data_IF_455049559395
#
_entry.id   IF_455049559395
#
_cell.length_a   1.000
_cell.length_b   1.000
_cell.length_c   1.000
_cell.angle_alpha   90.00
_cell.angle_beta   90.00
_cell.angle_gamma   90.00
#
_symmetry.space_group_name_H-M   'P 1'
#
loop_
_entity.id
_entity.type
_entity.pdbx_description
1 polymer ?
#
# COMPACT_ATOMS: atom_id res chain seq x y z
N UNK A 1 13.29 -0.14 -8.99
CA UNK A 1 12.77 -1.51 -8.06
C UNK A 1 11.51 -0.99 -7.31
N UNK A 2 10.82 -1.98 -7.27
CA UNK A 2 9.45 -1.91 -6.44
C UNK A 2 9.62 -2.95 -5.37
N UNK A 3 9.96 -2.50 -4.08
CA UNK A 3 9.51 -3.04 -2.81
C UNK A 3 8.18 -3.44 -2.25
N UNK A 4 7.72 -4.15 -2.24
CA UNK A 4 6.33 -4.01 -1.73
C UNK A 4 6.44 -5.28 -0.33
N UNK A 5 5.67 -5.44 0.84
CA UNK A 5 5.49 -6.10 1.81
C UNK A 5 3.71 -6.51 1.67
N UNK A 6 4.03 -7.70 2.22
CA UNK A 6 2.75 -8.76 1.99
C UNK A 6 2.85 -10.03 2.85
N UNK A 7 1.40 -10.69 3.09
CA UNK A 7 1.09 -11.64 3.99
C UNK A 7 1.67 -12.80 3.18
N UNK A 8 2.13 -14.02 4.21
CA UNK A 8 2.95 -15.04 3.44
C UNK A 8 1.92 -15.50 2.12
N UNK A 9 0.74 -15.65 2.42
CA UNK A 9 -0.28 -16.23 1.60
C UNK A 9 -0.73 -14.93 0.09
N UNK A 10 -0.25 -14.27 -0.18
CA UNK A 10 -0.39 -13.14 -0.85
C UNK A 10 1.27 -12.73 -1.40
N UNK A 11 2.46 -13.46 -0.67
CA UNK A 11 3.58 -13.42 -2.14
C UNK A 11 3.61 -13.11 -3.12
N UNK A 12 2.86 -14.64 -3.47
CA UNK A 12 3.12 -14.58 -4.93
C UNK A 12 1.84 -14.20 -5.76
N UNK A 13 0.92 -13.57 -5.30
CA UNK A 13 0.18 -12.47 -5.98
C UNK A 13 0.61 -11.04 -6.37
N UNK A 14 1.50 -10.97 -5.62
CA UNK A 14 2.02 -9.46 -5.49
C UNK A 14 3.20 -9.68 -6.32
N UNK A 15 4.11 -10.51 -6.01
CA UNK A 15 4.86 -10.70 -7.37
C UNK A 15 4.12 -10.98 -8.67
N UNK A 16 3.10 -11.57 -8.50
CA UNK A 16 2.21 -11.65 -9.72
C UNK A 16 1.84 -10.31 -10.51
N UNK A 17 2.16 -9.30 -9.46
CA UNK A 17 1.41 -7.43 -10.07
C UNK A 17 2.84 -6.73 -10.48
N UNK A 18 4.10 -8.10 -10.49
CA UNK A 18 5.15 -6.74 -10.91
C UNK A 18 6.19 -6.30 -9.87
N UNK A 19 5.67 -6.63 -8.79
CA UNK A 19 6.74 -6.08 -7.59
C UNK A 19 8.46 -6.62 -7.81
N UNK A 20 9.24 -6.20 -8.16
CA UNK A 20 10.94 -6.81 -8.04
C UNK A 20 11.13 -7.16 -6.86
N UNK A 21 10.80 -6.88 -5.63
CA UNK A 21 11.03 -7.39 -4.32
C UNK A 21 9.93 -7.59 -3.79
N UNK A 22 9.62 -9.44 -2.61
CA UNK A 22 7.87 -9.26 -1.96
C UNK A 22 8.69 -9.72 -0.32
N UNK A 23 8.38 -8.50 0.01
CA UNK A 23 8.67 -9.07 1.69
C UNK A 23 7.89 -9.55 2.15
N UNK A 24 7.58 -10.58 2.86
CA UNK A 24 7.21 -11.56 3.90
C UNK A 24 6.94 -10.87 5.20
N UNK A 25 5.82 -9.83 5.57
CA UNK A 25 5.93 -9.65 7.06
C UNK A 25 5.63 -10.08 8.03
N UNK A 26 5.40 -11.57 8.03
CA UNK A 26 5.14 -12.45 9.01
C UNK A 26 6.31 -13.22 9.32
N UNK A 27 7.39 -13.08 8.59
CA UNK A 27 8.79 -13.94 8.85
C UNK A 27 9.80 -13.20 8.65
N UNK A 28 9.74 -11.88 8.21
CA UNK A 28 10.67 -11.08 7.83
C UNK A 28 10.63 -9.20 8.56
N UNK A 29 11.63 -8.84 8.91
CA UNK A 29 11.75 -7.75 8.96
C UNK A 29 12.12 -6.47 8.02
N UNK A 30 10.91 -5.81 7.40
CA UNK A 30 11.51 -5.08 6.34
C UNK A 30 12.71 -3.84 6.29
N UNK A 31 12.50 -3.38 7.29
CA UNK A 31 13.87 -2.34 7.66
C UNK A 31 15.06 -3.00 8.11
N UNK A 32 15.30 -4.40 7.51
CA UNK A 32 16.40 -4.91 7.77
C UNK A 32 16.67 -5.85 6.36
N UNK A 33 15.84 -5.41 5.20
CA UNK A 33 16.00 -5.84 3.89
C UNK A 33 15.75 -4.67 2.90
N UNK A 34 15.33 -3.43 3.13
CA UNK A 34 14.84 -2.75 2.28
C UNK A 34 15.97 -1.38 2.98
N UNK A 35 17.03 -0.59 2.16
CA UNK A 35 16.93 0.67 2.10
C UNK A 35 17.22 1.51 0.74
N UNK A 36 17.31 2.85 1.02
CA UNK A 36 17.68 4.10 0.44
C UNK A 36 16.07 4.00 -0.85
N UNK A 37 14.65 3.92 -0.09
CA UNK A 37 13.90 3.67 -1.35
C UNK A 37 13.40 5.52 -1.29
N UNK A 38 13.00 5.98 -2.07
CA UNK A 38 12.77 7.32 -2.48
C UNK A 38 11.50 7.47 -2.59
N UNK A 39 10.64 6.59 -2.62
CA UNK A 39 9.22 6.97 -2.24
C UNK A 39 8.34 5.55 -1.71
N UNK A 40 7.84 5.76 -0.42
CA UNK A 40 7.19 4.93 0.33
C UNK A 40 5.89 5.35 0.51
N UNK A 41 4.95 4.14 -0.02
CA UNK A 41 3.71 4.55 -0.05
C UNK A 41 3.03 3.77 1.26
N UNK A 42 2.53 4.20 2.26
CA UNK A 42 1.98 3.55 3.56
C UNK A 42 0.80 3.35 3.56
N UNK A 43 -0.18 2.46 3.03
CA UNK A 43 -1.27 1.81 3.80
C UNK A 43 -1.37 1.51 5.43
N UNK A 44 -0.63 1.37 6.04
CA UNK A 44 -1.19 0.32 7.36
C UNK A 44 -0.60 1.49 8.43
N UNK A 45 0.22 2.16 8.55
CA UNK A 45 0.46 3.28 9.47
C UNK A 45 1.04 2.64 11.08
N UNK A 46 0.95 3.26 11.84
CA UNK A 46 1.51 2.21 13.15
C UNK A 46 2.86 2.53 13.56
N UNK A 47 3.16 1.15 13.95
CA UNK A 47 4.44 0.71 13.96
C UNK A 47 5.23 0.64 12.71
N UNK A 48 4.95 0.35 11.56
CA UNK A 48 5.14 0.04 10.06
C UNK A 48 5.33 1.57 9.87
N UNK A 49 4.79 2.79 9.55
CA UNK A 49 5.18 3.86 9.17
C UNK A 49 6.28 3.96 10.34
N UNK A 50 6.31 4.45 11.61
CA UNK A 50 7.32 4.36 12.45
C UNK A 50 8.52 3.74 12.03
N UNK A 51 8.88 2.64 11.29
CA UNK A 51 9.91 2.16 11.15
C UNK A 51 10.44 2.34 9.43
N UNK A 52 9.15 2.73 8.92
CA UNK A 52 9.56 3.28 7.46
C UNK A 52 10.59 4.38 7.19
N UNK A 53 10.28 5.03 8.00
CA UNK A 53 11.52 6.13 8.45
C UNK A 53 13.06 6.25 8.08
N UNK A 54 13.33 4.47 8.87
CA UNK A 54 14.79 4.19 8.62
C UNK A 54 15.15 4.00 7.09
N UNK A 55 14.05 3.40 6.68
CA UNK A 55 14.48 2.78 4.87
C UNK A 55 14.37 3.63 4.08
N UNK A 56 14.30 5.24 4.32
CA UNK A 56 13.71 6.47 3.36
C UNK A 56 14.93 6.55 2.79
N UNK A 57 14.94 7.17 1.36
CA UNK A 57 16.71 7.87 1.04
C UNK A 57 16.64 9.15 1.81
N UNK A 58 18.31 9.83 1.80
CA UNK A 58 17.71 10.85 1.80
C UNK A 58 17.32 11.91 1.00
N UNK A 59 16.43 12.49 0.88
CA UNK A 59 15.51 13.48 -0.14
C UNK A 59 13.99 12.86 -0.43
N UNK A 60 14.33 11.45 0.10
CA UNK A 60 13.08 10.45 -0.42
C UNK A 60 11.72 11.34 0.62
N UNK A 61 10.59 10.19 -0.26
CA UNK A 61 9.52 10.63 0.06
C UNK A 61 8.16 9.96 0.69
N UNK A 62 7.96 10.43 2.86
CA UNK A 62 7.10 8.90 2.55
C UNK A 62 5.49 9.54 2.60
N UNK A 63 4.80 8.89 1.84
CA UNK A 63 3.32 9.23 1.64
C UNK A 63 1.98 7.87 2.33
N UNK A 64 1.62 8.98 3.38
CA UNK A 64 0.94 7.72 4.05
C UNK A 64 -0.71 7.97 4.08
N UNK A 65 -1.69 7.51 3.71
CA UNK A 65 -3.16 7.28 3.84
C UNK A 65 -3.53 7.26 5.01
N UNK A 66 -3.23 6.21 6.00
CA UNK A 66 -3.19 5.66 6.79
C UNK A 66 -3.09 6.89 8.14
N UNK A 67 -2.29 7.60 7.94
CA UNK A 67 -1.68 8.50 8.96
C UNK A 67 -1.98 10.08 8.74
N UNK A 68 -3.05 10.59 9.24
CA UNK A 68 -2.94 12.08 8.72
C UNK A 68 -1.97 13.04 9.35
N UNK A 69 -1.11 12.70 10.84
CA UNK A 69 -0.42 13.38 11.87
C UNK A 69 0.78 12.89 10.66
N UNK A 70 1.13 11.96 9.91
CA UNK A 70 2.64 11.59 9.23
C UNK A 70 3.40 13.00 8.82
N UNK A 71 2.74 14.38 8.99
CA UNK A 71 3.29 15.88 8.07
C UNK A 71 4.32 16.11 9.46
N UNK A 72 3.57 15.89 10.42
CA UNK A 72 3.90 16.21 11.89
C UNK A 72 4.88 15.42 12.53
N UNK A 73 4.58 14.20 12.32
CA UNK A 73 5.34 12.90 12.69
C UNK A 73 7.15 12.92 11.87
N UNK A 74 7.04 13.63 10.98
CA UNK A 74 8.01 13.99 9.39
C UNK A 74 9.68 13.96 10.95
N UNK A 75 10.47 13.43 11.09
CA UNK A 75 12.00 13.48 11.56
C UNK A 75 12.55 14.44 10.94
N UNK A 76 13.56 15.59 11.58
CA UNK A 76 14.07 16.09 10.88
C UNK A 76 14.52 15.97 9.61
N UNK A 77 14.52 16.49 8.76
CA UNK A 77 15.03 16.79 7.48
C UNK A 77 14.58 15.74 6.62
N UNK A 78 13.30 15.05 6.74
CA UNK A 78 12.74 13.86 6.26
C UNK A 78 11.11 14.64 5.89
N UNK A 79 10.40 13.82 5.04
CA UNK A 79 9.46 14.24 3.82
C UNK A 79 8.52 13.68 4.29
N UNK A 80 7.47 13.85 4.79
CA UNK A 80 5.82 13.13 4.73
C UNK A 80 5.04 13.97 4.08
N UNK A 81 3.73 13.04 3.86
CA UNK A 81 2.90 13.65 2.84
C UNK A 81 1.69 12.66 3.41
N UNK A 82 0.43 13.63 4.13
CA UNK A 82 -0.85 13.04 4.24
C UNK A 82 -1.36 12.91 2.91
N UNK A 83 -1.93 11.47 2.49
CA UNK A 83 -2.46 11.41 1.16
C UNK A 83 -3.90 11.33 1.42
N UNK A 84 -4.58 12.49 0.92
CA UNK A 84 -6.47 12.84 0.73
C UNK A 84 -6.20 12.33 -0.38
N UNK A 85 -7.85 12.00 -0.40
CA UNK A 85 -8.25 11.71 -1.88
C UNK A 85 -9.17 12.53 -2.03
N UNK A 86 -9.20 13.83 -3.45
CA UNK A 86 -9.95 14.24 -3.71
C UNK A 86 -10.88 13.68 -5.01
N UNK A 87 -12.01 13.45 -4.66
CA UNK A 87 -12.70 12.77 -6.59
C UNK A 87 -12.66 13.20 -7.54
N UNK A 88 -11.76 12.91 -8.37
CA UNK A 88 -11.24 13.59 -9.76
C UNK A 88 -11.62 12.55 -10.84
N UNK A 89 -13.04 12.96 -11.56
CA UNK A 89 -13.95 12.27 -12.71
C UNK A 89 -13.24 11.87 -14.02
N UNK A 90 -11.97 13.25 -14.23
CA UNK A 90 -11.28 12.67 -15.59
C UNK A 90 -10.16 11.93 -15.26
N UNK A 91 -9.76 11.44 -14.46
CA UNK A 91 -9.30 10.91 -13.82
C UNK A 91 -9.22 9.42 -13.76
N UNK A 92 -11.05 9.54 -12.85
CA UNK A 92 -11.44 8.19 -12.65
C UNK A 92 -11.83 7.61 -14.36
N UNK A 93 -12.35 7.86 -15.15
CA UNK A 93 -12.39 8.06 -16.51
C UNK A 93 -10.91 7.61 -17.23
N UNK A 94 -9.85 7.98 -16.95
CA UNK A 94 -8.68 7.68 -17.62
C UNK A 94 -8.61 6.12 -17.02
N UNK A 95 -8.42 5.50 -15.79
CA UNK A 95 -8.63 4.26 -14.83
C UNK A 95 -9.41 3.64 -15.70
N UNK A 96 -10.62 3.75 -15.98
CA UNK A 96 -11.59 3.13 -16.12
C UNK A 96 -11.24 2.76 -17.37
N UNK A 97 -10.71 3.32 -18.30
CA UNK A 97 -10.25 3.04 -19.77
C UNK A 97 -8.86 2.02 -19.64
N UNK A 98 -7.94 2.42 -18.92
CA UNK A 98 -6.93 1.86 -18.43
C UNK A 98 -7.26 0.50 -18.15
N UNK A 99 -8.57 -0.33 -17.19
CA UNK A 99 -9.50 -1.25 -17.01
C UNK A 99 -9.98 -1.96 -18.38
N UNK A 100 -10.46 -1.14 -19.07
CA UNK A 100 -11.36 -1.55 -20.63
C UNK A 100 -10.15 -2.28 -21.17
N UNK A 101 -9.43 -1.41 -21.18
CA UNK A 101 -7.91 -1.84 -22.57
C UNK A 101 -7.11 -2.63 -21.76
N UNK A 102 -7.39 -3.56 -20.70
CA UNK A 102 -6.03 -4.38 -19.93
C UNK A 102 -4.94 -4.19 -19.71
N UNK A 103 -4.44 -2.75 -19.73
CA UNK A 103 -3.37 -2.30 -19.37
C UNK A 103 -3.72 -2.21 -17.83
N UNK A 104 -4.66 -2.28 -17.01
CA UNK A 104 -4.80 -2.02 -15.64
C UNK A 104 -5.43 -3.00 -15.16
N UNK A 105 -5.23 -4.08 -14.97
CA UNK A 105 -5.74 -5.30 -13.86
C UNK A 105 -6.99 -4.91 -12.23
N UNK A 106 -7.96 -4.79 -12.62
CA UNK A 106 -8.64 -5.00 -10.91
C UNK A 106 -8.51 -6.59 -11.10
N UNK A 107 -8.49 -6.78 -9.64
CA UNK A 107 -8.71 -8.21 -9.47
C UNK A 107 -9.81 -8.17 -8.34
N UNK A 108 -11.38 -9.00 -8.64
CA UNK A 108 -12.30 -8.95 -7.38
C UNK A 108 -12.16 -10.28 -6.70
N UNK A 109 -12.17 -9.99 -5.15
CA UNK A 109 -11.66 -10.94 -4.52
C UNK A 109 -12.76 -11.80 -4.41
N UNK A 110 -14.13 -11.36 -4.32
CA UNK A 110 -15.74 -11.90 -4.05
C UNK A 110 -16.74 -11.23 -4.36
N UNK A 111 -17.44 -11.68 -4.93
CA UNK A 111 -18.77 -10.96 -5.27
C UNK A 111 -19.94 -11.35 -4.06
N UNK A 112 -20.38 -9.95 -3.43
CA UNK A 112 -21.27 -10.63 -1.90
C UNK A 112 -22.89 -9.96 -2.01
N UNK A 113 -23.47 -10.89 -1.45
CA UNK A 113 -25.39 -10.28 -1.98
C UNK A 113 -25.33 -9.12 -0.42
N UNK A 114 -26.18 -8.09 -0.21
CA UNK A 114 -26.37 -7.40 0.97
C UNK A 114 -26.43 -7.79 2.44
N UNK A 115 -26.98 -9.43 2.36
CA UNK A 115 -27.47 -9.91 3.73
C UNK A 115 -25.49 -10.55 3.90
N UNK A 116 -24.60 -10.67 3.15
CA UNK A 116 -23.42 -11.16 3.53
C UNK A 116 -22.77 -10.14 3.84
N UNK A 117 -23.05 -8.52 3.79
CA UNK A 117 -22.02 -7.55 4.20
C UNK A 117 -20.85 -7.60 5.16
N UNK A 118 -21.86 -7.80 6.62
CA UNK A 118 -21.36 -7.76 8.15
C UNK A 118 -20.36 -9.06 7.63
N UNK A 119 -20.38 -10.27 7.15
CA UNK A 119 -18.89 -11.09 7.37
C UNK A 119 -17.94 -10.53 5.45
N UNK A 120 -18.44 -9.77 5.21
CA UNK A 120 -17.47 -9.74 4.17
C UNK A 120 -16.68 -8.25 4.47
N UNK A 121 -17.23 -7.46 5.20
CA UNK A 121 -16.53 -6.48 5.82
C UNK A 121 -15.27 -7.29 7.01
N UNK A 122 -15.91 -7.96 7.97
CA UNK A 122 -14.81 -9.00 8.75
C UNK A 122 -13.86 -10.07 7.59
N UNK A 123 -14.06 -10.05 6.63
CA UNK A 123 -12.79 -10.84 6.04
C UNK A 123 -11.42 -9.73 5.41
N UNK A 124 -12.88 -8.65 4.66
CA UNK A 124 -11.70 -7.51 4.63
C UNK A 124 -10.71 -7.28 5.33
N UNK A 125 -11.25 -6.87 6.88
CA UNK A 125 -10.50 -6.34 8.13
C UNK A 125 -9.44 -7.26 8.15
N UNK A 126 -9.82 -8.42 7.98
CA UNK A 126 -8.81 -9.89 8.68
C UNK A 126 -7.75 -9.79 7.62
N UNK A 127 -7.65 -9.51 6.45
CA UNK A 127 -6.80 -9.31 5.51
C UNK A 127 -7.11 -11.01 4.72
N UNK A 128 -8.18 -11.35 5.14
CA UNK A 128 -8.53 -12.74 4.19
C UNK A 128 -9.46 -12.80 2.80
N UNK A 129 -9.47 -11.44 2.40
CA UNK A 129 -10.13 -11.32 0.81
C UNK A 129 -9.14 -11.48 0.01
#
# INVERSE_FOLDING_TARGET
>A
TVYATASTKSVVHVQALGADEVIDYQKQNFELLASDIDLIVDHVGGQVLDKSWAVLSPGGVLASIAATDVVSRAPAGRRGIWLSVTPDTARLATIAQEIADGALRSTIAEVVGFDDLAPAIERNRTGHA
#
